data_IF_734087118718
#
_entry.id   IF_734087118718
#
_cell.length_a   1.000
_cell.length_b   1.000
_cell.length_c   1.000
_cell.angle_alpha   90.00
_cell.angle_beta   90.00
_cell.angle_gamma   90.00
#
_symmetry.space_group_name_H-M   'P 1'
#
loop_
_entity.id
_entity.type
_entity.pdbx_description
1 polymer ?
#
# COMPACT_ATOMS: atom_id res chain seq x y z
N UNK A 1 3.46 23.79 -16.01
CA UNK A 1 3.57 24.12 -14.47
C UNK A 1 4.97 24.27 -13.79
N UNK A 2 5.23 24.86 -12.86
CA UNK A 2 6.63 25.18 -12.25
C UNK A 2 7.25 23.87 -11.88
N UNK A 3 8.14 23.35 -12.53
CA UNK A 3 8.98 22.13 -12.01
C UNK A 3 9.03 21.71 -10.84
N UNK A 4 8.63 22.29 -9.79
CA UNK A 4 8.70 22.24 -7.97
C UNK A 4 7.34 21.67 -8.43
N UNK A 5 6.21 22.01 -8.48
CA UNK A 5 5.06 21.44 -8.50
C UNK A 5 4.81 20.06 -8.99
N UNK A 6 5.12 19.75 -10.02
CA UNK A 6 5.49 18.95 -10.76
C UNK A 6 6.48 17.69 -10.25
N UNK A 7 7.29 17.92 -9.57
CA UNK A 7 8.62 16.70 -8.40
C UNK A 7 7.51 16.51 -7.67
N UNK A 8 6.76 17.29 -6.61
CA UNK A 8 5.63 16.80 -5.26
C UNK A 8 4.13 16.59 -5.67
N UNK A 9 3.71 17.36 -6.52
CA UNK A 9 2.91 15.99 -7.85
C UNK A 9 3.36 14.42 -7.55
N UNK A 10 4.08 14.21 -8.49
CA UNK A 10 4.96 12.72 -8.12
C UNK A 10 5.36 12.24 -7.37
N UNK A 11 5.80 12.61 -6.18
CA UNK A 11 6.12 12.51 -4.81
C UNK A 11 5.16 11.66 -4.00
N UNK A 12 3.91 12.49 -4.33
CA UNK A 12 2.42 12.48 -3.68
C UNK A 12 1.93 10.81 -4.29
N UNK A 13 1.89 10.90 -5.35
CA UNK A 13 1.41 9.70 -6.39
C UNK A 13 2.87 8.69 -5.90
N UNK A 14 3.99 8.71 -6.00
CA UNK A 14 4.66 7.67 -5.05
C UNK A 14 4.97 7.48 -3.65
N UNK A 15 4.45 8.34 -3.21
CA UNK A 15 3.98 8.13 -1.86
C UNK A 15 2.50 7.00 -1.33
N UNK A 16 1.95 7.38 -1.96
CA UNK A 16 0.44 6.76 -2.14
C UNK A 16 0.97 5.13 -2.63
N UNK A 17 1.33 5.14 -3.74
CA UNK A 17 1.51 4.21 -4.43
C UNK A 17 1.94 2.95 -3.50
N UNK A 18 3.04 3.71 -2.61
CA UNK A 18 4.03 2.62 -1.57
C UNK A 18 3.08 2.46 -0.51
N UNK A 19 2.34 2.97 -0.12
CA UNK A 19 1.52 2.93 0.99
C UNK A 19 0.44 1.92 0.35
N UNK A 20 -0.50 1.75 -0.13
CA UNK A 20 -1.15 1.21 -1.06
C UNK A 20 -0.82 -0.61 -1.26
N UNK A 21 0.81 -0.26 -1.14
CA UNK A 21 1.45 -1.69 -1.37
C UNK A 21 1.80 -2.29 -0.03
N UNK A 22 2.38 -1.36 1.18
CA UNK A 22 2.14 -2.19 2.44
C UNK A 22 1.26 -1.86 3.06
N UNK A 23 -0.09 -1.81 2.50
CA UNK A 23 -1.40 -1.58 3.60
C UNK A 23 -2.45 -3.10 2.90
N UNK A 24 -1.64 -3.70 1.89
CA UNK A 24 -1.87 -5.07 1.01
C UNK A 24 -2.17 -5.81 2.17
N UNK A 25 -1.24 -6.25 3.05
CA UNK A 25 -1.27 -6.86 4.49
C UNK A 25 -2.03 -6.72 5.86
N UNK A 26 -2.57 -5.13 5.94
CA UNK A 26 -3.55 -4.65 6.14
C UNK A 26 -4.64 -4.83 5.98
N UNK A 27 -5.15 -5.39 4.74
CA UNK A 27 -6.55 -5.55 4.06
C UNK A 27 -6.58 -6.88 4.48
N UNK A 28 -5.70 -7.81 4.50
CA UNK A 28 -5.45 -9.00 4.72
C UNK A 28 -6.13 -9.24 6.59
N UNK A 29 -5.76 -8.60 7.19
CA UNK A 29 -5.70 -8.83 8.59
C UNK A 29 -7.21 -8.04 8.88
N UNK A 30 -7.36 -7.12 8.19
CA UNK A 30 -8.63 -6.41 8.39
C UNK A 30 -10.20 -7.50 8.17
N UNK A 31 -9.58 -7.93 6.84
CA UNK A 31 -10.77 -9.08 6.26
C UNK A 31 -11.01 -10.46 7.24
N UNK A 32 -9.54 -10.78 7.70
CA UNK A 32 -9.47 -12.00 8.74
C UNK A 32 -10.28 -11.33 10.23
N UNK A 33 -9.98 -10.69 10.80
CA UNK A 33 -10.68 -9.89 11.85
C UNK A 33 -12.38 -10.18 11.48
N UNK A 34 -12.61 -9.62 10.22
CA UNK A 34 -14.36 -9.52 10.11
C UNK A 34 -14.83 -11.07 9.86
N UNK A 35 -14.03 -11.65 9.55
CA UNK A 35 -14.08 -12.95 9.42
C UNK A 35 -14.11 -13.69 10.98
N UNK A 36 -13.38 -13.44 11.73
CA UNK A 36 -13.54 -14.12 13.27
C UNK A 36 -14.66 -13.54 14.06
N UNK A 37 -14.70 -11.86 13.79
CA UNK A 37 -15.74 -11.54 14.45
C UNK A 37 -16.96 -12.08 14.50
N UNK A 38 -17.49 -12.46 12.69
CA UNK A 38 -18.92 -13.04 12.63
C UNK A 38 -18.61 -14.56 12.88
N UNK A 39 -17.74 -15.25 12.93
CA UNK A 39 -17.64 -16.38 13.57
C UNK A 39 -18.16 -16.35 14.85
N UNK A 40 -17.60 -15.67 15.89
CA UNK A 40 -17.65 -15.48 17.17
C UNK A 40 -19.19 -15.21 17.74
N UNK A 41 -19.85 -14.34 16.59
CA UNK A 41 -21.27 -14.19 16.81
C UNK A 41 -21.97 -15.95 16.26
N UNK A 42 -21.82 -15.96 15.76
CA UNK A 42 -22.24 -17.97 15.26
C UNK A 42 -22.20 -18.40 16.25
N UNK A 43 -21.12 -18.66 17.18
CA UNK A 43 -20.64 -19.51 18.05
C UNK A 43 -21.73 -18.89 19.10
N UNK A 44 -21.71 -17.63 19.50
CA UNK A 44 -22.77 -17.11 20.70
C UNK A 44 -23.98 -17.45 20.33
N UNK A 45 -24.56 -17.96 19.43
CA UNK A 45 -26.12 -18.29 18.60
C UNK A 45 -26.57 -17.24 18.55
N UNK A 46 -26.10 -16.38 18.23
CA UNK A 46 -27.05 -14.77 17.75
C UNK A 46 -27.28 -15.29 15.97
N UNK A 47 -28.12 -15.00 15.84
CA UNK A 47 -28.50 -14.22 13.77
C UNK A 47 -27.58 -12.94 14.22
N UNK A 48 -26.77 -12.72 13.33
CA UNK A 48 -26.25 -11.52 12.70
C UNK A 48 -27.73 -10.58 11.80
N UNK A 49 -28.15 -9.59 12.55
CA UNK A 49 -29.01 -8.99 11.49
C UNK A 49 -28.07 -8.38 10.50
N UNK A 50 -28.54 -8.07 9.11
CA UNK A 50 -28.00 -7.36 8.09
C UNK A 50 -27.35 -6.10 8.74
N UNK A 51 -27.37 -5.23 9.53
CA UNK A 51 -27.65 -3.84 10.23
C UNK A 51 -26.36 -4.35 11.09
N UNK A 52 -26.44 -5.36 12.15
CA UNK A 52 -25.39 -5.48 12.60
C UNK A 52 -23.90 -6.14 12.38
N UNK A 53 -23.95 -6.53 10.77
CA UNK A 53 -23.28 -6.76 9.85
C UNK A 53 -22.36 -5.84 9.23
N UNK A 54 -23.28 -4.58 9.10
CA UNK A 54 -22.71 -3.25 8.37
C UNK A 54 -21.95 -2.64 9.79
N UNK A 55 -22.32 -2.26 10.89
CA UNK A 55 -21.90 -1.88 11.81
C UNK A 55 -20.49 -2.42 12.56
N UNK A 56 -20.32 -3.62 12.71
CA UNK A 56 -19.31 -4.52 12.40
C UNK A 56 -17.73 -4.31 11.92
N UNK A 57 -18.04 -4.62 10.11
CA UNK A 57 -18.06 -4.24 9.21
C UNK A 57 -16.95 -2.72 8.74
N UNK A 58 -18.50 -1.51 9.52
CA UNK A 58 -17.82 -0.15 9.65
C UNK A 58 -16.61 0.06 10.98
N UNK A 59 -16.93 -1.02 12.23
CA UNK A 59 -16.07 -0.79 13.39
C UNK A 59 -14.82 -1.37 12.96
N UNK A 60 -15.13 -2.28 12.08
CA UNK A 60 -13.26 -3.36 11.86
C UNK A 60 -12.46 -2.20 10.86
N UNK A 61 -13.05 -1.47 9.85
CA UNK A 61 -13.04 -0.44 9.06
C UNK A 61 -12.54 0.89 9.42
N UNK A 62 -12.85 1.59 10.33
CA UNK A 62 -12.31 2.63 11.18
C UNK A 62 -11.06 2.36 12.08
N UNK A 63 -11.37 0.62 12.54
CA UNK A 63 -9.69 0.57 13.22
C UNK A 63 -8.97 0.49 12.33
N UNK A 64 -8.65 -0.12 10.96
CA UNK A 64 -7.92 -0.70 10.10
C UNK A 64 -8.03 0.75 9.05
N UNK A 65 -8.29 1.87 9.35
CA UNK A 65 -8.43 2.97 8.28
C UNK A 65 -7.29 4.12 7.79
N UNK A 66 -6.37 3.20 7.20
CA UNK A 66 -5.12 3.78 7.04
C UNK A 66 -5.54 4.82 5.88
N UNK A 67 -4.88 6.17 6.46
CA UNK A 67 -4.57 7.13 5.18
C UNK A 67 -3.82 7.47 4.53
N UNK A 68 -2.80 7.08 3.23
CA UNK A 68 -1.79 7.62 2.72
C UNK A 68 -1.31 8.74 3.44
N UNK A 69 -0.14 8.51 3.91
CA UNK A 69 0.49 9.67 4.37
C UNK A 69 0.77 10.50 3.49
N UNK A 70 0.68 11.68 4.03
CA UNK A 70 1.02 12.93 2.68
C UNK A 70 2.60 13.52 3.32
N UNK A 71 3.51 13.63 2.26
CA UNK A 71 4.64 13.94 2.63
C UNK A 71 4.75 14.93 3.08
N UNK A 72 5.55 15.15 3.82
CA UNK A 72 6.18 16.07 4.39
C UNK A 72 6.96 16.61 3.77
N UNK A 73 6.42 18.09 2.79
CA UNK A 73 7.65 19.04 2.20
C UNK A 73 8.02 20.41 2.40
N UNK A 74 7.99 20.76 4.48
CA UNK A 74 8.43 21.66 4.98
C UNK A 74 9.89 21.88 4.47
N UNK A 75 10.58 20.90 4.08
CA UNK A 75 12.05 21.26 3.72
C UNK A 75 12.28 21.36 2.15
N UNK A 76 11.16 21.59 1.68
CA UNK A 76 11.24 21.62 0.62
C UNK A 76 10.60 22.42 -0.20
N UNK A 77 10.18 23.23 0.70
CA UNK A 77 9.59 24.74 0.29
C UNK A 77 10.41 25.87 -0.08
N UNK A 78 12.03 25.60 0.09
CA UNK A 78 12.94 26.52 -0.17
C UNK A 78 13.22 26.45 -2.27
N UNK A 79 12.49 25.26 -2.62
CA UNK A 79 12.62 25.08 -4.19
C UNK A 79 11.50 25.84 -4.87
N UNK A 80 10.38 26.36 -4.21
CA UNK A 80 9.39 27.32 -4.35
C UNK A 80 10.46 28.84 -5.30
N UNK A 81 10.94 28.93 -4.96
CA UNK A 81 11.82 30.27 -4.98
C UNK A 81 12.06 30.56 -6.79
N UNK A 82 11.29 31.63 -6.98
CA UNK A 82 11.70 32.28 -8.11
C UNK A 82 13.16 32.91 -8.45
N UNK A 83 14.03 32.21 -9.46
CA UNK A 83 15.49 31.96 -9.68
C UNK A 83 16.23 30.49 -8.80
N UNK A 84 15.56 29.78 -9.60
CA UNK A 84 16.74 28.40 -9.14
C UNK A 84 17.73 28.67 -10.51
N UNK A 85 18.76 28.40 -10.33
CA UNK A 85 20.05 28.13 -10.92
C UNK A 85 19.74 27.02 -11.95
N UNK A 86 20.34 26.60 -12.97
CA UNK A 86 19.79 26.02 -13.98
C UNK A 86 20.49 24.42 -13.49
N UNK A 87 21.33 24.60 -12.64
CA UNK A 87 21.91 23.42 -12.30
C UNK A 87 20.96 22.94 -11.03
N UNK A 88 20.11 23.60 -10.41
CA UNK A 88 18.62 23.40 -9.46
C UNK A 88 17.86 23.17 -10.29
N UNK A 89 17.32 23.34 -11.46
CA UNK A 89 16.05 22.98 -12.53
C UNK A 89 16.35 21.82 -12.90
N UNK A 90 17.84 21.59 -13.33
CA UNK A 90 17.97 20.03 -13.78
C UNK A 90 17.75 18.67 -12.85
N UNK A 91 18.30 19.21 -11.52
CA UNK A 91 18.38 18.55 -10.47
C UNK A 91 16.66 17.98 -10.15
N UNK A 92 15.45 19.30 -10.14
CA UNK A 92 14.66 18.65 -10.15
C UNK A 92 13.95 17.92 -11.12
N UNK A 93 14.18 18.12 -12.19
CA UNK A 93 13.88 17.51 -13.57
C UNK A 93 14.22 15.74 -13.37
N UNK A 94 15.23 15.81 -13.26
CA UNK A 94 16.25 14.37 -12.37
C UNK A 94 15.45 13.18 -11.47
N UNK A 95 15.34 14.19 -10.37
CA UNK A 95 14.07 13.87 -9.11
C UNK A 95 12.91 13.35 -9.39
N UNK A 96 12.32 14.06 -10.39
CA UNK A 96 10.76 13.75 -10.92
C UNK A 96 10.78 12.87 -11.46
N UNK A 97 12.05 12.48 -12.61
CA UNK A 97 11.95 11.36 -13.68
C UNK A 97 12.84 9.67 -12.80
N UNK A 98 13.43 10.73 -11.66
CA UNK A 98 13.51 9.34 -10.87
C UNK A 98 12.29 8.72 -10.30
N UNK A 99 11.77 9.43 -9.38
CA UNK A 99 10.17 9.06 -8.75
C UNK A 99 8.99 8.74 -9.48
N UNK A 100 9.17 8.95 -10.94
CA UNK A 100 8.22 8.39 -11.44
C UNK A 100 8.68 7.01 -12.26
N UNK A 101 9.97 6.83 -12.44
CA UNK A 101 10.93 5.24 -12.96
C UNK A 101 10.74 4.41 -11.90
N UNK A 102 10.84 4.97 -10.42
CA UNK A 102 10.53 3.73 -9.21
C UNK A 102 9.47 3.31 -9.44
N UNK A 103 8.16 4.31 -9.44
CA UNK A 103 6.81 3.87 -9.29
C UNK A 103 6.78 3.17 -10.49
N UNK A 104 7.15 3.44 -11.49
CA UNK A 104 7.13 2.25 -13.08
C UNK A 104 7.63 0.81 -12.68
N UNK A 105 9.16 0.99 -12.40
CA UNK A 105 9.59 0.02 -11.95
C UNK A 105 9.19 -1.48 -10.97
N UNK A 106 8.13 -0.61 -10.13
CA UNK A 106 7.94 -1.39 -8.82
C UNK A 106 6.86 -2.26 -9.70
N UNK A 107 5.44 -1.46 -10.22
CA UNK A 107 4.61 -1.89 -10.97
C UNK A 107 5.01 -2.63 -11.64
N UNK A 108 6.49 -2.46 -12.20
CA UNK A 108 6.79 -3.86 -13.54
C UNK A 108 6.49 -4.98 -12.54
N UNK A 109 7.73 -5.05 -11.62
CA UNK A 109 8.38 -5.83 -10.65
C UNK A 109 7.07 -6.71 -10.01
N UNK A 110 5.76 -6.19 -9.81
CA UNK A 110 5.05 -6.80 -8.94
C UNK A 110 4.11 -7.40 -10.59
N UNK A 111 4.10 -7.11 -11.87
CA UNK A 111 3.53 -8.36 -12.18
C UNK A 111 3.83 -8.98 -13.01
N UNK A 112 5.42 -8.73 -13.25
CA UNK A 112 6.02 -10.29 -14.00
C UNK A 112 7.28 -11.08 -12.82
N UNK A 113 7.05 -10.29 -11.26
CA UNK A 113 7.34 -11.51 -10.19
C UNK A 113 6.16 -10.83 -9.54
N UNK A 114 5.09 -11.73 -9.37
CA UNK A 114 4.15 -11.47 -8.41
C UNK A 114 4.23 -12.55 -7.06
N UNK A 115 5.42 -12.91 -7.09
CA UNK A 115 6.08 -13.57 -6.06
C UNK A 115 7.26 -12.98 -5.49
N UNK A 116 7.60 -12.42 -5.51
CA UNK A 116 8.43 -11.43 -4.74
C UNK A 116 8.25 -10.57 -3.55
N UNK A 117 6.91 -10.50 -3.02
CA UNK A 117 6.23 -9.72 -2.28
C UNK A 117 5.46 -10.94 -1.49
N UNK A 118 5.88 -12.22 -1.60
CA UNK A 118 5.45 -13.30 -1.01
C UNK A 118 6.21 -13.27 0.44
N UNK A 119 5.80 -14.17 1.62
CA UNK A 119 6.02 -14.13 2.81
C UNK A 119 6.86 -15.72 2.37
N UNK A 120 8.03 -15.89 2.77
CA UNK A 120 8.74 -17.32 2.91
C UNK A 120 7.97 -18.47 2.95
N UNK A 121 7.33 -18.86 3.64
CA UNK A 121 5.83 -20.12 4.38
C UNK A 121 5.22 -20.28 3.24
N UNK A 122 4.73 -18.82 2.52
CA UNK A 122 3.67 -18.94 0.96
C UNK A 122 4.34 -19.17 0.37
N UNK A 123 5.86 -19.70 0.23
CA UNK A 123 6.32 -19.69 -1.30
C UNK A 123 6.52 -21.09 -0.98
N UNK A 124 7.03 -21.60 0.12
CA UNK A 124 7.19 -23.14 0.33
C UNK A 124 6.37 -23.94 0.02
N UNK A 125 5.09 -23.36 0.78
CA UNK A 125 3.90 -24.18 0.66
C UNK A 125 3.40 -23.87 -1.02
N UNK A 126 3.42 -23.10 -1.44
CA UNK A 126 2.75 -23.22 -2.71
C UNK A 126 4.18 -23.81 -3.79
N UNK A 127 5.62 -24.35 -3.69
CA UNK A 127 6.41 -24.87 -3.97
C UNK A 127 5.97 -26.28 -4.14
N UNK A 128 5.99 -26.44 -2.45
CA UNK A 128 5.50 -28.02 -2.57
C UNK A 128 4.19 -28.27 -2.62
N UNK A 129 2.90 -27.79 -2.93
CA UNK A 129 1.45 -27.86 -3.77
C UNK A 129 1.88 -28.39 -5.25
N UNK A 130 2.97 -27.84 -5.91
CA UNK A 130 3.56 -28.05 -6.95
C UNK A 130 3.89 -28.74 -7.50
N UNK A 131 4.50 -30.23 -6.18
CA UNK A 131 4.94 -31.40 -6.44
C UNK A 131 4.12 -32.26 -5.85
N UNK A 132 2.81 -31.82 -5.49
CA UNK A 132 1.82 -32.61 -4.49
C UNK A 132 2.66 -33.25 -3.04
N UNK A 133 2.97 -31.80 -2.46
CA UNK A 133 3.78 -32.24 -0.94
C UNK A 133 2.69 -31.34 -0.59
N UNK A 134 2.06 -31.47 0.82
CA UNK A 134 1.44 -30.81 1.96
C UNK A 134 2.87 -30.37 3.25
N UNK A 135 3.06 -29.05 3.09
CA UNK A 135 3.70 -28.68 4.36
C UNK A 135 3.19 -28.74 5.74
N UNK A 136 3.95 -29.46 6.86
CA UNK A 136 2.73 -29.49 7.92
C UNK A 136 3.46 -27.79 8.85
N UNK A 137 2.26 -27.52 9.58
CA UNK A 137 2.30 -26.02 9.92
C UNK A 137 3.08 -25.65 11.33
#
# INVERSE_FOLDING_TARGET
>A
MSSYKLMLKELSQFSAAAFRRRSKDVATKEEALIKYKRMQFKRAGKKLSADEDRQLVESVREKFGLEAPKPDVSLLSFLSKEGLSETEKRHLSDITLFLRSQRVYEELLERYNPGISMAQKDKVEKTARKVGLEVPN
#
